data_IF_854957846274
#
_entry.id   IF_854957846274
#
_cell.length_a   1.000
_cell.length_b   1.000
_cell.length_c   1.000
_cell.angle_alpha   90.00
_cell.angle_beta   90.00
_cell.angle_gamma   90.00
#
_symmetry.space_group_name_H-M   'P 1'
#
loop_
_entity.id
_entity.type
_entity.pdbx_description
1 polymer ?
#
# COMPACT_ATOMS: atom_id res chain seq x y z
N UNK A 1 -0.13 -16.61 10.85
CA UNK A 1 -0.48 -15.12 10.72
C UNK A 1 -1.64 -14.71 9.28
N UNK A 2 -3.02 -14.29 9.99
CA UNK A 2 -3.78 -14.20 8.71
C UNK A 2 -3.94 -13.01 7.99
N UNK A 3 -4.61 -12.64 7.44
CA UNK A 3 -4.76 -11.51 6.53
C UNK A 3 -6.36 -11.30 6.94
N UNK A 4 -7.17 -12.22 6.71
CA UNK A 4 -8.64 -12.45 7.25
C UNK A 4 -8.80 -11.64 8.81
N UNK A 5 -7.59 -12.03 9.96
CA UNK A 5 -7.89 -11.12 11.00
C UNK A 5 -7.95 -9.77 11.12
N UNK A 6 -8.88 -9.06 11.70
CA UNK A 6 -8.96 -7.73 12.23
C UNK A 6 -7.98 -6.52 11.99
N UNK A 7 -6.40 -7.33 12.31
CA UNK A 7 -5.13 -6.44 12.21
C UNK A 7 -4.72 -6.93 10.63
N UNK A 8 -4.96 -7.91 9.93
CA UNK A 8 -4.40 -8.56 9.03
C UNK A 8 -5.10 -7.38 7.92
N UNK A 9 -6.68 -7.23 8.24
CA UNK A 9 -7.20 -6.54 6.87
C UNK A 9 -7.01 -4.85 7.37
N UNK A 10 -6.86 -4.63 8.10
CA UNK A 10 -6.01 -2.85 8.78
C UNK A 10 -4.91 -2.70 7.62
N UNK A 11 -3.94 -3.95 7.70
CA UNK A 11 -2.64 -3.80 7.86
C UNK A 11 -2.17 -3.64 5.90
N UNK A 12 -3.35 -4.46 5.49
CA UNK A 12 -3.64 -4.81 3.70
C UNK A 12 -4.28 -3.46 3.73
N UNK A 13 -5.68 -3.12 3.84
CA UNK A 13 -6.20 -1.92 3.92
C UNK A 13 -5.27 -0.74 3.72
N UNK A 14 -4.62 -0.05 4.60
CA UNK A 14 -3.62 0.36 5.00
C UNK A 14 -2.45 0.53 3.62
N UNK A 15 -2.03 -0.32 3.68
CA UNK A 15 -0.72 -0.89 2.13
C UNK A 15 -1.71 0.03 0.89
N UNK A 16 -2.99 -0.60 0.65
CA UNK A 16 -3.67 -0.40 -0.09
C UNK A 16 -3.74 0.92 -0.46
N UNK A 17 -4.61 1.41 0.57
CA UNK A 17 -4.88 2.74 0.70
C UNK A 17 -3.60 3.79 0.37
N UNK A 18 -2.40 3.55 0.80
CA UNK A 18 -1.31 4.35 0.58
C UNK A 18 -0.74 4.10 -0.39
N UNK A 19 -0.44 3.04 -1.39
CA UNK A 19 -0.64 3.14 -2.77
C UNK A 19 -1.60 3.58 -3.57
N UNK A 20 -3.06 3.84 -3.11
CA UNK A 20 -3.80 4.87 -3.95
C UNK A 20 -3.54 6.23 -3.49
N UNK A 21 -3.18 6.32 -1.74
CA UNK A 21 -2.81 8.27 -1.97
C UNK A 21 -1.92 8.79 -3.02
N UNK A 22 -0.75 7.94 -3.16
CA UNK A 22 0.30 7.95 -4.11
C UNK A 22 0.05 8.55 -5.27
N UNK A 23 -1.08 7.86 -5.82
CA UNK A 23 -1.21 7.80 -7.54
C UNK A 23 -2.71 8.76 -7.99
N UNK A 24 -3.42 8.16 -6.97
CA UNK A 24 -5.13 8.73 -6.89
C UNK A 24 -5.12 9.81 -6.17
N UNK A 25 -4.69 10.09 -4.88
CA UNK A 25 -4.78 10.94 -4.08
C UNK A 25 -5.57 10.76 -2.60
N UNK A 26 -4.90 10.79 -2.07
CA UNK A 26 -5.68 10.74 -0.37
C UNK A 26 -7.04 10.27 -0.18
N UNK A 27 -7.94 11.46 -1.32
CA UNK A 27 -9.69 11.36 -1.07
C UNK A 27 -9.94 10.22 -1.50
N UNK A 28 -9.19 9.36 -2.65
CA UNK A 28 -9.89 8.45 -3.25
C UNK A 28 -9.25 6.72 -2.74
N UNK A 29 -8.91 6.98 -1.58
CA UNK A 29 -8.23 5.80 -0.60
C UNK A 29 -9.41 5.03 -0.07
N UNK A 30 -8.91 4.11 0.72
CA UNK A 30 -10.22 3.68 1.32
C UNK A 30 -11.23 4.45 2.47
N UNK A 31 -12.28 4.32 2.46
CA UNK A 31 -12.96 5.10 3.74
C UNK A 31 -12.81 5.25 4.79
N UNK A 32 -12.45 6.22 5.26
CA UNK A 32 -11.79 6.73 6.74
C UNK A 32 -10.53 6.74 6.94
N UNK A 33 -9.47 6.04 5.71
CA UNK A 33 -7.98 6.49 5.86
C UNK A 33 -7.75 7.68 6.03
N UNK A 34 -8.10 8.42 5.30
CA UNK A 34 -7.63 10.14 5.03
C UNK A 34 -7.49 10.24 6.78
N UNK A 35 -8.49 9.74 7.75
CA UNK A 35 -8.45 10.55 9.01
C UNK A 35 -7.50 9.80 9.75
N UNK A 36 -7.56 8.53 9.17
CA UNK A 36 -6.42 7.73 10.13
C UNK A 36 -5.04 7.28 9.73
N UNK A 37 -4.50 8.38 9.12
CA UNK A 37 -3.04 8.46 8.86
C UNK A 37 -2.54 10.15 9.29
N UNK A 38 -1.15 9.55 9.99
CA UNK A 38 -0.41 10.76 10.45
C UNK A 38 -0.58 12.05 10.11
N UNK A 39 -1.06 13.10 10.27
CA UNK A 39 -1.03 14.43 9.98
C UNK A 39 0.41 14.77 9.31
N UNK A 40 1.60 14.29 9.82
CA UNK A 40 2.93 14.40 9.74
C UNK A 40 3.44 13.61 7.92
N UNK A 41 2.66 12.65 8.09
CA UNK A 41 2.99 11.71 7.11
C UNK A 41 2.39 12.45 5.77
N UNK A 42 1.11 12.42 5.96
CA UNK A 42 -0.06 12.87 5.09
C UNK A 42 0.36 14.08 4.42
N UNK A 43 1.41 14.90 5.26
CA UNK A 43 1.85 16.17 4.48
C UNK A 43 3.00 16.10 3.24
N UNK A 44 3.00 14.64 3.76
CA UNK A 44 4.22 14.16 2.65
C UNK A 44 3.69 13.53 1.36
N UNK A 45 2.89 12.95 1.69
CA UNK A 45 2.37 12.31 0.18
C UNK A 45 2.15 13.49 -1.07
N UNK A 46 3.05 13.12 -1.63
CA UNK A 46 3.20 13.87 -2.88
C UNK A 46 2.31 13.33 -4.32
N UNK A 47 1.09 13.41 -4.47
CA UNK A 47 0.47 12.50 -5.23
C UNK A 47 0.83 12.96 -6.78
N UNK A 48 1.23 11.75 -7.44
CA UNK A 48 1.67 11.98 -8.82
C UNK A 48 0.21 11.55 -9.50
N UNK A 49 -0.33 12.56 -10.03
CA UNK A 49 -1.71 12.02 -10.64
C UNK A 49 -1.45 11.71 -12.39
N UNK A 50 -0.31 12.68 -12.65
CA UNK A 50 0.10 12.20 -14.27
C UNK A 50 -0.01 11.21 -14.21
N UNK A 51 0.85 10.20 -13.53
CA UNK A 51 1.52 8.58 -13.82
C UNK A 51 0.34 7.70 -13.22
N UNK A 52 0.06 6.99 -14.66
CA UNK A 52 -0.73 5.40 -14.10
C UNK A 52 0.48 4.17 -13.80
N UNK A 53 -0.52 3.79 -12.41
CA UNK A 53 0.11 2.06 -12.34
C UNK A 53 -0.67 1.15 -13.26
N UNK A 54 0.42 0.13 -14.05
CA UNK A 54 -0.30 -0.94 -14.35
C UNK A 54 0.72 -1.78 -14.19
N UNK A 55 -0.23 -3.08 -13.80
CA UNK A 55 0.85 -4.63 -13.50
C UNK A 55 0.55 -5.39 -11.94
N UNK A 56 1.32 -5.86 -11.30
CA UNK A 56 1.06 -6.46 -10.16
C UNK A 56 2.06 -5.58 -8.73
N UNK A 57 1.67 -5.43 -7.65
CA UNK A 57 2.44 -5.49 -6.34
C UNK A 57 2.08 -6.78 -5.64
N UNK A 58 2.86 -7.39 -5.46
CA UNK A 58 2.38 -8.57 -4.48
C UNK A 58 2.92 -7.96 -3.04
N UNK A 59 2.35 -8.21 -1.93
CA UNK A 59 2.83 -8.26 -0.35
C UNK A 59 2.99 -9.54 0.55
N UNK A 60 3.78 -9.55 1.32
CA UNK A 60 3.84 -10.42 2.17
C UNK A 60 3.83 -9.98 3.90
N UNK A 61 3.02 -10.44 4.80
CA UNK A 61 2.93 -10.02 5.87
C UNK A 61 3.94 -10.63 6.89
N UNK A 62 5.27 -10.08 6.87
CA UNK A 62 6.51 -10.74 7.65
C UNK A 62 6.51 -10.89 8.96
N UNK A 63 6.07 -9.67 10.06
CA UNK A 63 5.69 -9.76 10.71
C UNK A 63 4.53 -8.70 11.33
N UNK A 64 4.15 -9.12 12.68
CA UNK A 64 3.47 -8.24 13.60
C UNK A 64 3.69 -8.21 15.02
N UNK A 65 4.40 -7.32 15.11
CA UNK A 65 4.83 -6.82 16.87
C UNK A 65 3.85 -5.87 17.75
N UNK A 66 3.32 -6.18 18.94
CA UNK A 66 2.52 -5.38 19.78
C UNK A 66 3.25 -4.73 20.68
N UNK A 67 3.14 -3.48 20.47
CA UNK A 67 3.95 -2.26 21.18
C UNK A 67 3.28 -1.97 22.70
N UNK A 68 3.41 -0.70 23.36
CA UNK A 68 2.76 -0.23 24.23
C UNK A 68 2.09 1.08 24.21
N UNK A 69 1.66 1.44 22.71
CA UNK A 69 1.45 2.34 22.29
C UNK A 69 -0.09 1.83 21.19
N UNK A 70 0.13 0.18 20.64
CA UNK A 70 -0.22 -0.17 19.55
C UNK A 70 0.41 -1.59 19.23
N UNK A 71 0.36 -1.32 17.60
CA UNK A 71 1.41 -2.28 17.25
C UNK A 71 2.13 -1.89 15.94
N UNK A 72 3.27 -2.30 15.39
CA UNK A 72 4.05 -2.56 14.13
C UNK A 72 3.57 -3.73 13.11
N UNK A 73 3.86 -3.56 12.12
CA UNK A 73 3.56 -4.94 10.81
C UNK A 73 5.14 -3.93 10.28
N UNK A 74 5.24 -5.22 9.55
CA UNK A 74 6.61 -5.67 8.28
C UNK A 74 6.02 -6.00 7.56
N UNK A 75 6.15 -5.73 6.19
CA UNK A 75 5.40 -6.53 5.22
C UNK A 75 6.60 -6.03 4.52
N UNK A 76 6.51 -7.52 3.53
CA UNK A 76 7.32 -7.54 2.20
C UNK A 76 6.92 -6.94 0.77
N UNK A 77 7.39 -6.10 0.20
CA UNK A 77 6.57 -5.69 -1.29
C UNK A 77 7.21 -6.10 -2.31
N UNK A 78 6.71 -6.54 -3.37
CA UNK A 78 7.86 -7.44 -4.77
C UNK A 78 6.58 -6.29 -5.58
N UNK A 79 7.45 -5.95 -6.18
CA UNK A 79 6.49 -5.26 -7.71
C UNK A 79 6.94 -6.51 -8.49
N UNK A 80 5.85 -6.64 -9.62
CA UNK A 80 5.63 -8.03 -9.88
C UNK A 80 5.18 -8.12 -11.14
N UNK A 81 5.71 -7.44 -12.36
CA UNK A 81 5.55 -7.14 -13.76
C UNK A 81 5.17 -5.37 -13.44
N UNK A 82 5.62 -4.62 -12.91
CA UNK A 82 4.71 -3.55 -12.06
C UNK A 82 5.62 -2.03 -12.65
N UNK A 83 5.14 -1.42 -13.80
CA UNK A 83 4.94 -0.36 -14.69
C UNK A 83 4.75 1.13 -13.60
N UNK A 84 5.16 1.97 -13.79
CA UNK A 84 5.12 3.61 -13.67
C UNK A 84 4.95 4.34 -15.26
N UNK A 85 3.36 4.33 -15.72
CA UNK A 85 3.75 5.29 -17.15
C UNK A 85 3.94 6.59 -16.89
N UNK A 86 4.49 7.29 -17.41
CA UNK A 86 5.47 8.85 -17.39
C UNK A 86 4.67 9.33 -18.37
N UNK A 87 4.77 10.53 -18.37
CA UNK A 87 5.05 11.60 -19.14
C UNK A 87 5.22 11.43 -20.87
N UNK A 88 6.50 10.80 -20.89
CA UNK A 88 6.91 10.73 -22.15
C UNK A 88 6.62 9.57 -23.08
N UNK A 89 4.95 8.88 -22.23
CA UNK A 89 4.21 7.93 -22.71
C UNK A 89 4.67 6.75 -22.35
N UNK A 90 5.68 6.37 -21.79
CA UNK A 90 6.40 4.79 -22.06
C UNK A 90 6.04 4.67 -20.39
N UNK A 91 6.13 3.22 -19.86
CA UNK A 91 6.17 2.32 -18.90
C UNK A 91 7.56 2.35 -18.47
N UNK A 92 7.92 2.55 -17.32
CA UNK A 92 9.53 2.75 -15.85
C UNK A 92 8.97 1.77 -15.20
N UNK A 93 9.88 0.21 -15.15
CA UNK A 93 9.80 -0.67 -14.35
C UNK A 93 11.19 -0.80 -13.67
N UNK A 94 10.87 -0.70 -12.53
CA UNK A 94 12.28 -1.28 -11.15
C UNK A 94 11.87 -2.37 -11.01
N UNK A 95 12.90 -3.81 -11.92
CA UNK A 95 12.78 -5.38 -11.70
C UNK A 95 13.88 -4.74 -10.61
N UNK A 96 13.45 -5.68 -9.24
CA UNK A 96 14.68 -6.09 -8.29
C UNK A 96 13.72 -6.57 -6.98
N UNK A 97 14.14 -7.19 -6.00
CA UNK A 97 13.83 -7.74 -5.16
C UNK A 97 12.88 -7.33 -4.25
N UNK A 98 12.24 -8.41 -3.18
CA UNK A 98 10.81 -7.63 -2.77
C UNK A 98 11.58 -6.38 -1.69
N UNK A 99 10.73 -5.49 -1.01
CA UNK A 99 11.69 -4.62 -0.50
C UNK A 99 10.93 -4.81 1.16
N UNK A 100 11.44 -4.49 2.11
CA UNK A 100 10.45 -4.18 3.25
C UNK A 100 9.79 -3.03 3.64
N UNK A 101 8.58 -2.65 4.12
CA UNK A 101 8.27 -1.88 4.44
C UNK A 101 7.48 -2.19 6.01
N UNK A 102 7.86 -0.85 6.96
CA UNK A 102 7.14 -0.82 8.19
C UNK A 102 5.85 0.12 8.04
N UNK A 103 5.23 -0.86 8.61
CA UNK A 103 3.44 0.29 9.10
C UNK A 103 3.27 0.21 10.48
N UNK A 104 3.23 1.27 11.44
CA UNK A 104 2.94 1.60 12.53
C UNK A 104 1.45 2.07 12.64
N UNK A 105 1.17 1.32 13.97
CA UNK A 105 -0.23 1.74 13.81
C UNK A 105 -0.42 1.65 15.75
N UNK A 106 -0.53 3.47 16.15
CA UNK A 106 -0.78 4.16 17.06
C UNK A 106 -2.05 4.25 17.47
N UNK A 107 -2.36 4.21 19.07
CA UNK A 107 -3.14 5.02 19.49
C UNK A 107 -3.10 6.70 19.42
N UNK A 108 -3.81 7.76 19.19
CA UNK A 108 -3.41 8.98 19.10
C UNK A 108 -3.02 9.75 20.45
N UNK A 109 -1.84 10.34 20.53
CA UNK A 109 -1.96 11.47 21.69
C UNK A 109 -2.79 12.43 21.28
N UNK A 110 -2.86 13.24 23.13
CA UNK A 110 -3.61 14.81 22.43
C UNK A 110 -2.91 15.38 21.68
N UNK A 111 -1.55 15.70 21.31
CA UNK A 111 -0.80 16.69 20.39
C UNK A 111 -1.68 16.27 19.06
N UNK A 112 -1.24 14.96 18.71
CA UNK A 112 -1.86 14.27 17.61
C UNK A 112 -3.46 14.78 17.05
N UNK A 113 -3.93 14.31 18.01
CA UNK A 113 -5.63 15.25 18.11
C UNK A 113 -5.81 16.61 17.66
N UNK A 114 -5.08 17.41 18.12
CA UNK A 114 -4.64 18.95 18.14
C UNK A 114 -4.16 19.28 16.74
N UNK A 115 -3.42 18.32 16.15
CA UNK A 115 -2.66 18.70 14.93
C UNK A 115 -3.60 18.18 13.77
N UNK A 116 -4.85 17.15 14.14
CA UNK A 116 -5.66 16.64 12.98
C UNK A 116 -7.14 17.83 13.09
N UNK A 117 -6.83 19.03 13.70
CA UNK A 117 -8.29 19.87 13.92
C UNK A 117 -7.23 20.66 12.99
N UNK A 118 -6.32 20.96 12.93
CA UNK A 118 -5.82 22.01 11.90
C UNK A 118 -5.64 21.57 10.00
N UNK A 119 -6.14 20.47 9.84
CA UNK A 119 -6.51 19.93 8.84
C UNK A 119 -7.74 20.93 8.23
N UNK A 120 -7.42 21.09 6.94
CA UNK A 120 -8.88 21.69 6.33
C UNK A 120 -9.86 20.09 6.81
N UNK A 121 -11.01 20.65 6.91
CA UNK A 121 -11.98 19.56 7.25
C UNK A 121 -12.62 19.18 5.96
N UNK A 122 -11.75 18.03 5.45
CA UNK A 122 -12.21 17.67 3.69
C UNK A 122 -13.67 16.98 4.24
N UNK A 123 -14.84 17.62 3.20
CA UNK A 123 -16.21 16.80 4.28
C UNK A 123 -16.13 15.22 3.32
N UNK A 124 -16.88 14.19 3.78
CA UNK A 124 -16.55 13.15 3.36
C UNK A 124 -17.40 13.17 1.83
N UNK A 125 -16.37 12.50 1.33
CA UNK A 125 -16.91 12.66 -0.49
C UNK A 125 -18.49 11.72 -0.34
N UNK A 126 -19.75 12.52 -0.08
CA UNK A 126 -20.81 11.71 -0.55
C UNK A 126 -21.16 10.98 -1.93
N UNK A 127 -19.56 11.26 -2.72
CA UNK A 127 -20.89 10.79 -4.49
C UNK A 127 -20.63 9.17 -4.21
N UNK A 128 -21.94 8.96 -4.64
CA UNK A 128 -22.27 7.30 -4.64
C UNK A 128 -21.00 6.71 -5.80
N UNK A 129 -20.21 6.32 -5.83
CA UNK A 129 -19.25 5.15 -6.98
C UNK A 129 -20.24 4.45 -7.54
N UNK A 130 -20.23 5.08 -8.81
CA UNK A 130 -20.98 3.88 -9.80
C UNK A 130 -20.51 2.28 -9.48
N UNK A 131 -21.66 1.53 -9.36
CA UNK A 131 -21.15 -0.02 -8.86
C UNK A 131 -20.21 -0.13 -10.13
N UNK A 132 -19.10 -1.51 -9.52
CA UNK A 132 -18.25 -1.81 -10.56
C UNK A 132 -19.04 -2.97 -10.92
N UNK A 133 -18.55 -2.83 -12.55
CA UNK A 133 -19.43 -4.14 -13.28
C UNK A 133 -19.03 -5.60 -12.76
N UNK A 134 -19.98 -6.58 -13.22
CA UNK A 134 -19.75 -7.57 -12.35
C UNK A 134 -18.45 -8.41 -13.05
N UNK A 135 -18.14 -8.78 -12.15
CA UNK A 135 -16.39 -9.11 -13.01
C UNK A 135 -16.68 -11.00 -12.92
N UNK A 136 -16.25 -11.12 -14.19
CA UNK A 136 -16.71 -12.35 -14.61
C UNK A 136 -16.01 -13.61 -13.94
N UNK A 137 -15.75 -14.35 -13.77
CA UNK A 137 -14.99 -15.56 -13.03
C UNK A 137 -14.57 -15.22 -11.41
N UNK A 138 -15.53 -16.31 -10.88
CA UNK A 138 -15.04 -16.35 -9.43
C UNK A 138 -14.14 -17.15 -8.83
N UNK A 139 -12.89 -17.66 -9.70
CA UNK A 139 -11.84 -18.00 -9.00
C UNK A 139 -10.62 -17.13 -8.97
N UNK A 140 -10.18 -16.16 -8.82
CA UNK A 140 -9.70 -15.07 -8.53
C UNK A 140 -9.94 -13.71 -8.09
N UNK A 141 -11.11 -13.61 -7.12
CA UNK A 141 -11.81 -12.33 -6.74
C UNK A 141 -10.45 -11.47 -5.79
N UNK A 142 -9.99 -10.32 -6.21
CA UNK A 142 -9.74 -9.34 -5.61
C UNK A 142 -10.62 -9.11 -4.52
N UNK A 143 -10.26 -9.01 -3.58
CA UNK A 143 -11.19 -8.87 -2.42
C UNK A 143 -10.78 -7.68 -1.51
N UNK A 144 -11.32 -6.51 -1.96
CA UNK A 144 -10.99 -5.05 -1.22
C UNK A 144 -11.69 -5.47 -0.27
N UNK A 145 -11.67 -5.37 1.12
CA UNK A 145 -12.53 -4.51 2.23
C UNK A 145 -13.67 -4.59 2.21
N UNK A 146 -14.83 -4.67 2.22
CA UNK A 146 -16.36 -4.09 1.93
C UNK A 146 -16.85 -3.10 2.87
N UNK A 147 -16.08 -3.40 3.63
CA UNK A 147 -16.06 -2.39 5.53
C UNK A 147 -15.40 -1.37 5.19
N UNK A 148 -15.77 -0.42 5.96
CA UNK A 148 -15.18 0.58 6.41
C UNK A 148 -13.85 0.28 7.61
N UNK A 149 -12.77 -0.41 7.47
CA UNK A 149 -12.06 -0.95 8.43
C UNK A 149 -11.27 0.61 9.56
N UNK A 150 -11.27 1.39 8.92
CA UNK A 150 -10.75 2.50 9.61
C UNK A 150 -11.74 3.45 10.79
N UNK A 151 -13.39 2.73 10.68
CA UNK A 151 -14.28 3.33 11.14
C UNK A 151 -13.78 3.00 12.77
N UNK A 152 -14.01 3.82 13.77
CA UNK A 152 -14.13 3.40 15.21
C UNK A 152 -12.93 3.23 15.61
N UNK A 153 -12.02 2.94 14.87
CA UNK A 153 -10.43 2.30 15.02
C UNK A 153 -9.54 3.84 16.15
N UNK A 154 -9.73 4.77 16.28
CA UNK A 154 -9.12 5.87 16.51
C UNK A 154 -7.59 5.33 16.37
N UNK A 155 -6.46 5.09 15.12
CA UNK A 155 -5.50 4.44 14.59
C UNK A 155 -5.13 5.66 14.19
N UNK A 156 -3.42 5.87 14.71
CA UNK A 156 -2.45 6.77 13.86
C UNK A 156 -1.86 5.70 13.19
N UNK A 157 -2.26 6.08 11.93
CA UNK A 157 -1.04 5.42 10.75
C UNK A 157 -0.04 6.20 10.23
N UNK A 158 1.02 5.42 10.51
CA UNK A 158 2.50 6.11 9.57
C UNK A 158 3.30 4.96 8.73
N UNK A 159 3.75 5.16 8.00
CA UNK A 159 4.61 4.36 7.04
C UNK A 159 6.66 4.70 7.36
N UNK A 160 7.11 3.96 7.27
CA UNK A 160 8.58 4.45 7.29
C UNK A 160 9.14 3.06 6.62
N UNK A 161 10.51 3.31 5.78
CA UNK A 161 11.36 2.45 5.70
C UNK A 161 12.20 1.80 6.81
N UNK A 162 12.69 0.56 6.97
CA UNK A 162 13.29 0.44 7.96
C UNK A 162 15.00 0.29 7.25
N UNK A 163 15.87 1.63 8.00
CA UNK A 163 17.27 2.47 7.40
C UNK A 163 18.03 1.45 7.45
N UNK A 164 18.09 0.19 7.97
CA UNK A 164 18.90 -0.49 7.84
C UNK A 164 19.43 -2.07 7.00
N UNK A 165 19.55 -2.96 7.82
CA UNK A 165 19.86 -4.04 7.07
C UNK A 165 18.46 -4.48 6.72
N UNK A 166 17.54 -4.21 5.89
CA UNK A 166 15.70 -4.81 6.20
C UNK A 166 15.80 -5.32 5.20
N UNK A 167 16.54 -4.96 3.89
CA UNK A 167 16.37 -5.42 2.55
C UNK A 167 16.55 -7.31 2.49
N UNK A 168 17.48 -7.42 3.53
CA UNK A 168 17.94 -9.50 3.83
C UNK A 168 16.53 -10.07 4.21
N UNK A 169 15.77 -9.50 4.53
CA UNK A 169 14.63 -10.31 5.40
C UNK A 169 13.49 -10.94 4.31
N UNK A 170 13.39 -9.67 2.71
CA UNK A 170 12.24 -9.68 2.14
C UNK A 170 12.83 -10.44 0.82
N UNK A 171 14.19 -10.54 0.40
CA UNK A 171 14.96 -10.57 -0.84
C UNK A 171 14.50 -11.92 -0.99
N UNK A 172 14.68 -12.94 -0.05
CA UNK A 172 14.24 -14.33 -0.04
C UNK A 172 13.26 -14.68 -0.55
N UNK A 173 11.39 -14.12 0.40
CA UNK A 173 10.83 -14.31 -0.64
C UNK A 173 10.25 -13.32 -1.89
N UNK A 174 10.80 -11.90 -2.17
CA UNK A 174 10.91 -11.69 -3.41
C UNK A 174 11.49 -12.72 -5.03
N UNK A 175 12.32 -13.05 -4.44
CA UNK A 175 13.33 -14.14 -5.31
C UNK A 175 12.78 -15.30 -5.26
N UNK A 176 11.80 -16.32 -4.75
CA UNK A 176 11.01 -16.85 -4.88
C UNK A 176 9.91 -17.16 -5.72
N UNK A 177 9.09 -15.39 -5.66
CA UNK A 177 8.44 -15.01 -6.89
C UNK A 177 8.60 -14.21 -8.11
N UNK A 178 9.86 -14.06 -8.12
CA UNK A 178 10.64 -13.47 -9.36
C UNK A 178 12.31 -13.75 -9.44
N UNK A 179 12.20 -15.03 -9.18
CA UNK A 179 13.66 -15.27 -9.74
C UNK A 179 14.66 -14.74 -10.74
N UNK A 180 14.05 -13.87 -11.63
CA UNK A 180 15.18 -13.28 -12.88
C UNK A 180 15.31 -11.53 -12.00
N UNK A 181 15.12 -11.61 -11.05
CA UNK A 181 15.81 -10.11 -10.92
C UNK A 181 17.38 -10.30 -10.34
N UNK A 182 17.68 -9.22 -10.50
CA UNK A 182 19.21 -8.77 -10.10
C UNK A 182 19.66 -9.51 -8.95
N UNK A 183 20.76 -9.86 -8.84
CA UNK A 183 21.50 -10.26 -7.41
C UNK A 183 22.06 -9.46 -6.49
N UNK A 184 22.15 -8.20 -7.45
CA UNK A 184 22.44 -7.12 -6.65
C UNK A 184 21.94 -5.94 -7.22
N UNK A 185 21.19 -5.21 -6.40
CA UNK A 185 20.32 -4.30 -6.39
C UNK A 185 18.87 -4.58 -7.41
N UNK A 186 18.98 -3.94 -8.62
CA UNK A 186 17.90 -3.86 -9.10
C UNK A 186 18.06 -3.04 -10.54
N UNK A 187 17.54 -3.61 -11.83
CA UNK A 187 17.44 -3.06 -12.80
C UNK A 187 16.32 -1.97 -13.32
N UNK A 188 16.55 -1.27 -14.17
CA UNK A 188 15.40 0.43 -14.84
C UNK A 188 15.57 -0.24 -15.63
N UNK A 189 14.02 -0.63 -16.39
CA UNK A 189 13.26 -1.09 -17.68
C UNK A 189 12.83 -0.23 -18.41
N UNK A 190 12.81 0.20 -19.58
CA UNK A 190 11.75 1.10 -20.10
C UNK A 190 10.79 0.45 -21.61
N UNK A 191 9.78 0.68 -21.65
CA UNK A 191 8.83 -0.27 -22.64
C UNK A 191 7.96 0.58 -23.17
N UNK A 192 7.47 0.67 -24.79
CA UNK A 192 6.37 1.11 -24.84
C UNK A 192 5.17 0.57 -24.46
N UNK A 193 5.10 -0.87 -24.06
CA UNK A 193 4.06 -1.68 -23.71
C UNK A 193 3.69 -1.76 -22.56
N UNK A 194 3.02 -2.09 -22.02
CA UNK A 194 2.51 -2.15 -20.68
C UNK A 194 2.86 -3.57 -20.18
N UNK A 195 3.07 -3.85 -18.80
CA UNK A 195 3.41 -5.08 -18.39
C UNK A 195 2.20 -5.94 -18.38
N UNK A 196 2.46 -7.26 -18.42
CA UNK A 196 1.13 -8.13 -17.80
C UNK A 196 0.80 -8.20 -16.42
N UNK A 197 -0.57 -8.28 -16.30
CA UNK A 197 -0.93 -8.33 -15.13
C UNK A 197 -1.17 -9.53 -14.61
N UNK A 198 -0.54 -10.02 -13.25
CA UNK A 198 -0.38 -11.15 -12.85
C UNK A 198 -1.86 -11.02 -12.24
N UNK A 199 -1.86 -12.55 -11.20
CA UNK A 199 -2.70 -12.67 -10.36
C UNK A 199 -2.40 -12.25 -9.17
N UNK A 200 -3.08 -12.26 -8.24
CA UNK A 200 -2.64 -11.76 -6.79
C UNK A 200 -2.35 -13.08 -5.98
N UNK A 201 -2.51 -14.01 -6.30
CA UNK A 201 -1.11 -15.29 -5.71
C UNK A 201 0.07 -15.49 -6.03
N UNK A 202 1.01 -15.72 -5.45
CA UNK A 202 0.84 -16.05 -3.85
C UNK A 202 1.32 -14.48 -2.70
N UNK A 203 1.28 -13.78 -3.44
CA UNK A 203 0.81 -12.58 -2.10
C UNK A 203 -0.82 -12.28 -2.21
N UNK A 204 -0.93 -10.62 -1.85
CA UNK A 204 -2.42 -9.82 -1.95
C UNK A 204 -1.92 -9.16 -2.54
#
# INVERSE_FOLDING_TARGET
MDLLDNRGKLIRASHESMMIAFYGGIETTYPGFSNAIDPRYARRINTIATRALVGTIRAHLLQVHQTEKGFNATVCIQPSHYAVRRDDGQYHTVHGSAIEERVEFNHPTAEDRDLARVRPNVPPSTTPRPPSPPIADATHQWSAPTEDVFAGTEWLISFGADLGDAKKRCEEWGRSIEPGVPDDGAEFLVSPTPPETLPAYPGW
#
